data_IF_384825295711
#
_entry.id   IF_384825295711
#
_cell.length_a   1.000
_cell.length_b   1.000
_cell.length_c   1.000
_cell.angle_alpha   90.00
_cell.angle_beta   90.00
_cell.angle_gamma   90.00
#
_symmetry.space_group_name_H-M   'P 1'
#
loop_
_entity.id
_entity.type
_entity.pdbx_description
1 polymer ?
#
# COMPACT_ATOMS: atom_id res chain seq x y z
N UNK A 1 -11.90 9.48 5.71
CA UNK A 1 -11.20 7.99 5.97
C UNK A 1 -9.94 7.89 4.57
N UNK A 2 -8.76 7.35 5.19
CA UNK A 2 -7.96 7.67 4.62
C UNK A 2 -8.15 6.51 3.06
N UNK A 3 -7.11 6.82 1.99
CA UNK A 3 -7.17 6.24 0.54
C UNK A 3 -6.41 4.91 0.26
N UNK A 4 -5.59 4.96 1.28
CA UNK A 4 -4.78 3.79 1.53
C UNK A 4 -5.54 2.15 2.60
N UNK A 5 -6.53 3.18 3.21
CA UNK A 5 -7.35 2.45 4.21
C UNK A 5 -8.33 1.53 2.98
N UNK A 6 -8.89 2.44 2.29
CA UNK A 6 -10.18 2.42 1.45
C UNK A 6 -9.19 0.96 0.32
N UNK A 7 -8.18 1.63 -0.42
CA UNK A 7 -7.36 0.28 -0.96
C UNK A 7 -6.96 -1.14 0.07
N UNK A 8 -6.98 -0.92 0.95
CA UNK A 8 -6.83 -2.69 2.19
C UNK A 8 -8.13 -2.70 2.11
N UNK A 9 -9.56 -2.10 2.57
CA UNK A 9 -10.47 -2.48 2.27
C UNK A 9 -11.32 -3.11 0.53
N UNK A 10 -10.53 -3.04 0.03
CA UNK A 10 -11.65 -3.15 -1.00
C UNK A 10 -10.89 -4.50 -1.32
N UNK A 11 -9.45 -4.43 -0.84
CA UNK A 11 -8.71 -5.88 -1.25
C UNK A 11 -8.90 -7.08 -0.16
N UNK A 12 -9.10 -6.54 1.03
CA UNK A 12 -10.12 -7.83 1.88
C UNK A 12 -11.31 -8.15 1.47
N UNK A 13 -12.51 -7.01 0.62
CA UNK A 13 -13.45 -7.39 0.08
C UNK A 13 -13.42 -8.35 -0.98
N UNK A 14 -12.38 -8.46 -1.46
CA UNK A 14 -12.46 -9.53 -2.90
C UNK A 14 -11.89 -8.76 -4.01
N UNK A 15 -12.25 -7.39 -3.75
CA UNK A 15 -12.23 -6.45 -5.29
C UNK A 15 -10.58 -6.06 -5.89
N UNK A 16 -10.01 -7.43 -6.12
CA UNK A 16 -8.69 -6.80 -6.09
C UNK A 16 -8.34 -5.91 -7.31
N UNK A 17 -9.23 -6.10 -8.16
CA UNK A 17 -8.59 -5.33 -9.29
C UNK A 17 -8.88 -3.37 -9.11
N UNK A 18 -9.83 -2.63 -8.43
CA UNK A 18 -10.43 -1.66 -7.78
C UNK A 18 -9.72 -1.58 -6.94
N UNK A 19 -9.31 -2.28 -5.57
CA UNK A 19 -8.24 -2.28 -4.56
C UNK A 19 -6.39 -2.14 -5.39
N UNK A 20 -6.42 -2.55 -6.16
CA UNK A 20 -5.35 -2.38 -7.39
C UNK A 20 -5.15 -0.32 -8.13
N UNK A 21 -6.16 -0.49 -8.27
CA UNK A 21 -6.32 0.89 -8.82
C UNK A 21 -6.49 2.23 -7.81
N UNK A 22 -6.89 1.47 -6.94
CA UNK A 22 -6.98 2.55 -5.68
C UNK A 22 -5.40 2.68 -4.86
N UNK A 23 -5.16 1.73 -4.99
CA UNK A 23 -3.24 1.62 -4.34
C UNK A 23 -2.50 2.33 -4.83
N UNK A 24 -2.44 2.02 -6.29
CA UNK A 24 -1.66 2.94 -7.24
C UNK A 24 -1.96 4.40 -7.27
N UNK A 25 -3.10 4.94 -7.32
CA UNK A 25 -3.29 6.59 -7.07
C UNK A 25 -2.88 6.64 -5.60
N UNK A 26 -2.87 5.93 -4.78
CA UNK A 26 -2.27 6.39 -3.59
C UNK A 26 -1.13 6.25 -2.96
N UNK A 27 -0.41 4.95 -3.57
CA UNK A 27 1.20 4.94 -3.95
C UNK A 27 2.09 6.29 -4.40
N UNK A 28 1.34 6.82 -5.75
CA UNK A 28 2.31 8.32 -5.95
C UNK A 28 1.90 9.21 -4.69
N UNK A 29 0.71 9.86 -3.83
CA UNK A 29 0.62 10.40 -3.10
C UNK A 29 1.82 9.88 -1.94
N UNK A 30 1.83 8.59 -1.63
CA UNK A 30 2.69 8.37 -0.63
C UNK A 30 4.07 8.69 -0.90
N UNK A 31 4.09 8.33 -1.68
CA UNK A 31 5.87 8.97 -2.30
C UNK A 31 5.91 10.84 -2.21
N UNK A 32 5.23 11.34 -1.76
CA UNK A 32 5.02 12.45 -1.64
C UNK A 32 5.21 13.01 0.00
N UNK A 33 4.85 12.05 0.55
CA UNK A 33 4.70 12.68 2.00
C UNK A 33 5.68 11.44 3.12
N UNK A 34 6.50 12.14 4.25
CA UNK A 34 7.11 11.24 5.17
C UNK A 34 6.22 10.93 5.87
N UNK A 35 5.67 10.04 6.31
CA UNK A 35 5.16 9.68 7.69
C UNK A 35 5.04 8.21 8.22
N UNK A 36 5.20 8.15 9.86
CA UNK A 36 5.07 6.57 9.99
C UNK A 36 3.36 6.02 10.06
N UNK A 37 2.61 7.00 9.87
CA UNK A 37 1.56 6.48 9.68
C UNK A 37 0.97 6.01 8.08
N UNK A 38 2.10 6.37 6.89
CA UNK A 38 1.68 5.76 5.70
C UNK A 38 2.92 4.49 5.73
N UNK A 39 3.46 4.82 6.58
CA UNK A 39 4.31 3.09 6.52
C UNK A 39 3.72 2.15 7.44
N UNK A 40 2.99 2.47 8.20
CA UNK A 40 1.92 1.36 8.98
C UNK A 40 0.84 1.38 7.80
N UNK A 41 0.20 1.78 7.47
CA UNK A 41 -1.00 1.86 6.51
C UNK A 41 -0.58 0.76 4.78
N UNK A 42 1.09 1.31 4.34
CA UNK A 42 1.49 0.19 3.56
C UNK A 42 1.97 -1.04 3.95
N UNK A 43 2.15 -1.41 4.91
CA UNK A 43 2.52 -2.67 5.91
C UNK A 43 0.94 -3.19 5.46
N UNK A 44 0.14 -2.40 6.10
CA UNK A 44 -1.67 -3.22 5.83
C UNK A 44 -2.12 -3.58 4.63
N UNK A 45 -1.73 -2.56 3.70
CA UNK A 45 -1.71 -2.79 2.45
C UNK A 45 -0.97 -4.20 1.80
N UNK A 46 -0.10 -4.18 2.02
CA UNK A 46 0.95 -5.43 2.06
C UNK A 46 0.60 -6.81 2.28
N UNK A 47 -0.16 -6.76 3.85
CA UNK A 47 -0.79 -8.45 3.95
C UNK A 47 -2.18 -8.35 3.05
N UNK A 48 -2.84 -7.14 3.01
CA UNK A 48 -4.54 -7.66 2.21
C UNK A 48 -4.19 -7.92 0.60
N UNK A 49 -2.87 -7.27 0.48
CA UNK A 49 -2.38 -7.97 -1.24
C UNK A 49 -1.95 -9.62 -1.39
N UNK A 50 -2.05 -9.78 0.00
CA UNK A 50 -0.73 -11.36 0.02
C UNK A 50 -1.53 -12.60 -0.57
N UNK A 51 -3.26 -12.13 -0.58
CA UNK A 51 -3.83 -13.89 -1.19
C UNK A 51 -3.79 -13.19 -2.33
N UNK A 52 -3.11 -12.41 -3.03
CA UNK A 52 -3.71 -12.33 -4.94
C UNK A 52 -2.91 -12.31 -5.31
N UNK A 53 -2.59 -13.21 -6.77
CA UNK A 53 -1.42 -13.66 -7.71
C UNK A 53 -1.30 -12.68 -9.01
N UNK A 54 -2.50 -11.59 -9.18
CA UNK A 54 -2.48 -11.11 -10.39
C UNK A 54 -1.63 -10.16 -10.25
N UNK A 55 -1.14 -9.61 -11.98
CA UNK A 55 -0.31 -8.55 -11.92
C UNK A 55 -0.38 -7.40 -11.55
N UNK A 56 -1.57 -6.73 -11.61
CA UNK A 56 -2.12 -5.64 -10.81
C UNK A 56 -1.41 -5.31 -9.29
N UNK A 57 -1.93 -6.34 -8.67
CA UNK A 57 -1.66 -6.82 -7.18
C UNK A 57 -0.20 -6.56 -6.83
N UNK A 58 0.74 -7.51 -7.64
CA UNK A 58 2.25 -7.84 -8.20
C UNK A 58 2.82 -6.11 -8.11
N UNK A 59 2.50 -5.55 -9.27
CA UNK A 59 3.23 -4.20 -9.11
C UNK A 59 2.98 -3.02 -7.66
N UNK A 60 1.51 -3.08 -7.30
CA UNK A 60 1.32 -2.40 -5.85
C UNK A 60 2.19 -3.01 -5.19
N UNK A 61 2.16 -4.63 -5.00
CA UNK A 61 3.30 -4.95 -3.78
C UNK A 61 4.67 -4.27 -3.97
N UNK A 62 5.30 -4.44 -5.37
CA UNK A 62 6.18 -4.12 -5.51
C UNK A 62 6.40 -2.49 -5.15
N UNK A 63 5.64 -2.13 -5.46
CA UNK A 63 5.81 -0.43 -5.44
C UNK A 63 5.81 0.17 -4.37
N UNK A 64 4.97 -0.38 -2.92
CA UNK A 64 4.89 -0.70 -1.94
C UNK A 64 5.68 -1.28 -1.00
N UNK A 65 6.69 -2.21 -1.52
CA UNK A 65 7.84 -2.33 -0.47
C UNK A 65 8.64 -1.61 -0.93
N UNK A 66 9.34 -1.03 -2.28
CA UNK A 66 10.20 -0.06 -2.57
C UNK A 66 10.45 1.13 -1.70
N UNK A 67 9.13 1.72 -1.57
CA UNK A 67 8.51 3.00 -0.93
C UNK A 67 9.08 2.39 0.53
N UNK A 68 8.87 1.80 1.77
CA UNK A 68 8.88 1.18 2.57
C UNK A 68 10.81 1.37 2.17
N UNK A 69 11.34 0.28 1.71
CA UNK A 69 12.39 0.19 1.69
C UNK A 69 13.45 1.58 1.59
N UNK A 70 12.87 2.13 0.58
CA UNK A 70 13.28 3.58 0.26
C UNK A 70 13.48 4.65 1.49
N UNK A 71 12.36 4.18 2.86
CA UNK A 71 11.97 5.37 3.77
C UNK A 71 12.36 4.28 5.06
N UNK A 72 13.17 4.20 5.25
CA UNK A 72 13.69 3.42 6.71
C UNK A 72 13.25 4.42 7.58
N UNK A 73 12.01 4.60 8.23
CA UNK A 73 11.32 5.38 9.00
C UNK A 73 12.14 5.28 10.55
N UNK A 74 13.19 5.92 10.80
CA UNK A 74 14.26 6.01 11.55
C UNK A 74 12.88 6.94 12.51
N UNK A 75 12.67 5.54 13.27
CA UNK A 75 12.32 5.55 14.98
C UNK A 75 13.41 5.91 15.85
N UNK A 76 13.43 6.91 15.99
CA UNK A 76 14.47 7.97 17.04
C UNK A 76 13.49 7.67 18.38
N UNK A 77 13.95 6.54 19.02
CA UNK A 77 13.48 6.31 20.10
C UNK A 77 13.71 6.88 21.33
#
# INVERSE_FOLDING_TARGET
MDRVGLAAALLDEGEAERGAAAAHQTLDDAARVDSTLVASRLNMLLEAARPYETAAVQDVRTRARDLVTARPTTIAA
#
